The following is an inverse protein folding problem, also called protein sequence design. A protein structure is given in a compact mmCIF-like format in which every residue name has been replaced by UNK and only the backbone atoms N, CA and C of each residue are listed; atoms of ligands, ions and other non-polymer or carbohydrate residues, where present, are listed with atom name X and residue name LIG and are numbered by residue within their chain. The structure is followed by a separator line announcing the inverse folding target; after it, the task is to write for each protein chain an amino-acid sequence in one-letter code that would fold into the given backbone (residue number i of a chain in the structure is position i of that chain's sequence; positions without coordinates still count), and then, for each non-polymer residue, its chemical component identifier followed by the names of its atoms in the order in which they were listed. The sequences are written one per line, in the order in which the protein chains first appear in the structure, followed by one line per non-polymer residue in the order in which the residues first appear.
data_IF_686102882815
#
_entry.id   IF_686102882815
#
_cell.length_a   1.000
_cell.length_b   1.000
_cell.length_c   1.000
_cell.angle_alpha   90.00
_cell.angle_beta   90.00
_cell.angle_gamma   90.00
#
_symmetry.space_group_name_H-M   'P 1'
#
loop_
_entity.id
_entity.type
_entity.pdbx_description
1 polymer ?
#
# COMPACT_ATOMS: atom_id res chain seq x y z
N UNK A 1 -14.16 -8.66 -22.42
CA UNK A 1 -12.92 -9.01 -21.54
C UNK A 1 -11.75 -9.45 -23.08
N UNK A 2 -10.84 -8.75 -22.88
CA UNK A 2 -9.44 -9.22 -24.14
C UNK A 2 -9.21 -10.61 -23.54
N UNK A 3 -9.36 -12.02 -24.26
CA UNK A 3 -8.57 -13.30 -23.93
C UNK A 3 -6.93 -12.04 -23.41
N UNK A 4 -6.10 -13.02 -22.32
CA UNK A 4 -4.36 -12.51 -22.46
C UNK A 4 -3.84 -13.66 -23.21
N UNK A 5 -3.27 -13.53 -24.06
CA UNK A 5 -2.56 -14.38 -24.75
C UNK A 5 -1.53 -14.74 -23.96
N UNK A 6 -1.56 -16.00 -23.71
CA UNK A 6 -0.06 -16.04 -22.73
C UNK A 6 1.05 -16.86 -23.41
N UNK A 7 2.16 -15.62 -23.67
CA UNK A 7 3.08 -15.79 -23.93
C UNK A 7 3.58 -17.23 -23.37
N UNK A 8 4.13 -18.33 -23.89
CA UNK A 8 5.00 -19.69 -23.75
C UNK A 8 6.11 -18.63 -23.38
N UNK A 9 6.60 -18.25 -22.50
CA UNK A 9 7.97 -18.68 -21.83
C UNK A 9 8.67 -20.00 -22.07
N UNK A 10 10.04 -19.71 -22.72
CA UNK A 10 10.66 -20.94 -22.67
C UNK A 10 11.32 -21.03 -21.63
N UNK A 11 10.87 -21.74 -20.42
CA UNK A 11 11.83 -22.30 -19.51
C UNK A 11 12.09 -23.10 -19.71
N UNK A 12 13.66 -23.36 -19.60
CA UNK A 12 14.22 -24.60 -19.41
C UNK A 12 14.17 -25.16 -18.15
N UNK A 13 13.44 -26.04 -17.43
CA UNK A 13 13.12 -26.55 -16.34
C UNK A 13 14.38 -27.21 -16.68
N UNK A 14 15.39 -27.51 -15.70
CA UNK A 14 16.84 -28.84 -15.79
C UNK A 14 16.60 -30.16 -14.74
N UNK A 15 15.87 -30.62 -15.26
CA UNK A 15 15.84 -32.40 -14.66
C UNK A 15 14.16 -32.93 -15.38
N UNK A 16 14.64 -34.29 -15.22
CA UNK A 16 13.81 -35.43 -15.64
C UNK A 16 12.35 -35.54 -15.05
N UNK A 17 11.75 -35.13 -13.70
CA UNK A 17 10.03 -35.08 -13.49
C UNK A 17 9.47 -33.94 -14.83
N UNK A 18 10.36 -33.82 -15.82
CA UNK A 18 8.91 -32.80 -16.71
C UNK A 18 8.66 -33.42 -17.14
N UNK A 19 8.48 -34.48 -18.35
CA UNK A 19 6.90 -35.38 -18.54
C UNK A 19 6.27 -35.42 -18.10
N UNK A 20 5.79 -35.41 -17.09
CA UNK A 20 4.57 -35.88 -16.44
C UNK A 20 3.98 -34.97 -15.87
N UNK A 21 4.48 -33.58 -15.27
CA UNK A 21 4.32 -32.36 -14.97
C UNK A 21 3.98 -31.22 -16.06
N UNK A 22 4.51 -31.54 -17.53
CA UNK A 22 3.71 -30.57 -18.62
C UNK A 22 2.62 -30.66 -18.70
N UNK A 23 1.71 -31.62 -18.62
CA UNK A 23 0.50 -32.09 -19.01
C UNK A 23 -0.55 -31.31 -17.81
N UNK A 24 -0.27 -30.87 -16.99
CA UNK A 24 -0.80 -30.71 -15.56
C UNK A 24 -0.53 -28.87 -15.24
N UNK A 25 0.23 -28.18 -15.86
CA UNK A 25 0.81 -27.09 -15.05
C UNK A 25 0.54 -25.98 -16.03
N UNK A 26 -0.23 -25.16 -15.33
CA UNK A 26 -0.61 -23.69 -15.84
C UNK A 26 0.62 -22.88 -15.52
N UNK A 27 1.31 -21.66 -16.17
CA UNK A 27 2.33 -20.77 -15.94
C UNK A 27 1.34 -19.84 -16.19
N UNK A 28 1.66 -18.98 -14.83
CA UNK A 28 0.92 -17.61 -14.33
C UNK A 28 1.72 -16.62 -14.20
N UNK A 29 1.69 -15.35 -14.53
CA UNK A 29 2.58 -14.35 -13.99
C UNK A 29 2.38 -14.54 -12.26
N UNK A 30 3.85 -14.18 -11.84
CA UNK A 30 3.98 -14.05 -10.06
C UNK A 30 2.66 -12.95 -10.10
N UNK A 31 2.57 -13.35 -8.67
CA UNK A 31 1.54 -11.81 -7.69
C UNK A 31 2.04 -11.01 -7.33
N UNK A 32 1.69 -9.86 -7.10
CA UNK A 32 1.84 -8.26 -6.77
C UNK A 32 1.18 -8.32 -5.72
N UNK A 33 1.72 -7.94 -4.41
CA UNK A 33 0.64 -7.22 -3.00
C UNK A 33 1.53 -5.82 -3.23
N UNK A 34 0.35 -5.10 -3.22
CA UNK A 34 0.35 -3.45 -3.36
C UNK A 34 0.48 -2.71 -1.94
N UNK A 35 0.06 -3.79 -0.83
CA UNK A 35 -0.01 -3.27 0.63
C UNK A 35 0.87 -3.83 1.84
N UNK A 36 2.02 -3.78 1.74
CA UNK A 36 2.51 -4.56 2.72
C UNK A 36 3.31 -3.94 3.96
N UNK A 37 3.92 -4.48 5.11
CA UNK A 37 4.57 -4.02 6.17
C UNK A 37 5.72 -4.64 6.35
N UNK A 38 7.05 -4.19 5.45
CA UNK A 38 8.35 -4.68 6.23
C UNK A 38 9.35 -4.14 6.92
N UNK A 39 8.63 -3.10 7.83
CA UNK A 39 8.98 -2.86 9.28
C UNK A 39 10.80 -2.50 9.23
N UNK A 40 11.46 -2.20 7.92
CA UNK A 40 13.27 -1.75 8.02
C UNK A 40 12.76 -0.35 6.62
N UNK A 41 13.59 0.16 7.87
CA UNK A 41 14.07 0.82 9.17
C UNK A 41 13.12 0.98 10.50
N UNK A 42 13.67 0.76 11.08
CA UNK A 42 13.51 0.88 12.52
C UNK A 42 12.69 -0.13 13.50
N UNK A 43 11.62 -0.75 12.85
CA UNK A 43 10.78 -1.99 13.56
C UNK A 43 10.81 -3.50 13.53
N UNK A 44 12.36 -3.60 13.01
CA UNK A 44 12.91 -5.07 12.98
C UNK A 44 12.35 -6.23 13.49
N UNK A 45 11.96 -5.95 14.86
CA UNK A 45 11.12 -6.79 16.06
C UNK A 45 9.93 -7.23 15.55
N UNK A 46 9.31 -6.27 14.90
CA UNK A 46 7.65 -7.09 13.95
C UNK A 46 7.93 -8.13 12.64
N UNK A 47 9.05 -6.87 11.83
CA UNK A 47 9.13 -7.68 10.82
C UNK A 47 10.46 -7.54 9.78
N UNK A 48 11.14 -7.71 8.89
CA UNK A 48 12.19 -7.61 8.28
C UNK A 48 12.04 -7.96 6.89
N UNK A 49 12.63 -7.10 6.04
CA UNK A 49 12.36 -7.33 4.52
C UNK A 49 12.97 -8.32 4.01
N UNK A 50 14.18 -9.24 4.54
CA UNK A 50 14.77 -10.90 4.14
C UNK A 50 13.61 -11.26 4.66
N UNK A 51 12.81 -11.37 6.02
CA UNK A 51 11.51 -12.50 6.26
C UNK A 51 10.60 -12.06 5.61
N UNK A 52 10.15 -11.09 5.19
CA UNK A 52 8.90 -10.98 4.75
C UNK A 52 8.73 -11.17 3.65
N UNK A 53 10.03 -11.13 2.29
CA UNK A 53 10.03 -11.00 1.47
C UNK A 53 10.05 -12.74 1.13
N UNK A 54 10.97 -13.41 1.87
CA UNK A 54 11.12 -14.84 1.60
C UNK A 54 9.51 -15.11 1.76
N UNK A 55 8.48 -14.95 2.97
CA UNK A 55 7.86 -15.31 3.24
C UNK A 55 6.46 -14.69 1.66
N UNK A 56 6.31 -13.89 1.53
CA UNK A 56 6.02 -13.63 0.26
C UNK A 56 6.55 -14.42 -1.18
N UNK A 57 7.61 -14.72 -1.22
CA UNK A 57 8.28 -15.41 -2.22
C UNK A 57 8.03 -16.76 -2.44
N UNK A 58 7.60 -17.67 -1.23
CA UNK A 58 7.59 -18.77 -0.93
C UNK A 58 5.76 -18.77 -0.66
N UNK A 59 4.81 -17.83 -0.97
CA UNK A 59 3.47 -17.91 -1.06
C UNK A 59 3.28 -17.36 -2.97
N UNK A 60 3.93 -17.26 -3.73
CA UNK A 60 4.23 -17.31 -5.27
C UNK A 60 3.90 -15.43 -5.58
N UNK A 61 4.66 -14.56 -4.58
CA UNK A 61 4.82 -13.42 -5.02
C UNK A 61 5.98 -12.90 -5.29
N UNK A 62 5.97 -11.77 -6.30
CA UNK A 62 7.38 -11.43 -7.48
C UNK A 62 7.59 -9.73 -7.07
N UNK A 63 6.83 -9.39 -6.22
CA UNK A 63 6.64 -7.98 -6.03
C UNK A 63 5.77 -7.40 -4.90
N UNK A 64 6.19 -6.77 -4.27
CA UNK A 64 5.69 -6.27 -2.74
C UNK A 64 5.65 -4.73 -3.18
N UNK A 65 4.91 -3.84 -2.73
CA UNK A 65 4.94 -2.30 -2.56
C UNK A 65 4.77 -2.36 -1.06
N UNK A 66 5.61 -2.21 0.03
CA UNK A 66 5.97 -1.31 1.13
C UNK A 66 5.50 -0.36 1.84
N UNK A 67 5.18 -0.07 3.04
CA UNK A 67 4.20 0.70 3.42
C UNK A 67 5.16 1.84 4.15
N UNK A 68 4.64 3.34 4.14
CA UNK A 68 5.81 4.09 4.49
C UNK A 68 6.29 4.38 6.03
N UNK A 69 5.50 3.85 7.16
CA UNK A 69 5.27 3.57 8.59
C UNK A 69 6.64 3.39 8.87
N UNK A 70 7.35 3.66 8.52
CA UNK A 70 9.20 3.46 9.44
C UNK A 70 9.74 4.14 10.47
N UNK A 71 11.22 3.97 10.73
CA UNK A 71 11.75 5.20 11.73
C UNK A 71 13.37 4.69 10.94
N UNK A 72 13.80 6.28 10.28
CA UNK A 72 12.74 6.98 10.23
C UNK A 72 11.50 6.99 8.83
N UNK A 73 10.49 7.72 8.89
CA UNK A 73 9.60 7.67 7.84
C UNK A 73 10.33 8.39 6.39
N UNK A 74 10.02 7.54 5.25
CA UNK A 74 10.36 7.81 4.20
C UNK A 74 9.61 8.78 3.72
N UNK A 75 10.03 10.52 4.48
CA UNK A 75 9.18 11.64 4.04
C UNK A 75 10.18 12.68 3.35
N UNK A 76 11.66 12.27 2.49
CA UNK A 76 12.49 13.05 2.01
C UNK A 76 13.51 11.71 1.55
N UNK A 77 14.10 12.22 0.18
CA UNK A 77 15.06 10.94 -0.21
C UNK A 77 16.21 10.37 0.66
N UNK A 78 16.57 10.84 1.40
CA UNK A 78 18.06 10.98 2.20
C UNK A 78 17.12 9.69 3.65
N UNK A 79 16.16 9.88 3.95
CA UNK A 79 15.05 8.58 4.62
C UNK A 79 15.17 7.20 3.66
N UNK A 80 14.41 7.67 2.19
CA UNK A 80 14.10 6.90 1.97
C UNK A 80 15.29 6.22 1.66
N UNK A 81 16.15 6.20 1.00
CA UNK A 81 17.54 5.61 0.62
C UNK A 81 17.93 4.71 1.93
N UNK A 82 17.72 5.09 3.00
CA UNK A 82 18.28 3.98 3.81
C UNK A 82 16.83 2.39 3.60
N UNK A 83 16.21 2.93 3.40
CA UNK A 83 14.81 1.50 3.31
C UNK A 83 15.63 0.94 1.89
N UNK A 84 16.06 1.81 0.86
CA UNK A 84 16.26 1.42 -0.51
C UNK A 84 17.72 0.69 -0.26
N UNK A 85 18.50 0.91 0.43
CA UNK A 85 19.87 0.05 0.81
C UNK A 85 19.54 -0.82 1.37
N UNK A 86 18.80 -1.26 2.52
CA UNK A 86 18.06 -2.69 3.00
C UNK A 86 17.61 -3.15 2.15
N UNK A 87 16.69 -3.02 1.14
CA UNK A 87 15.54 -3.47 -0.05
C UNK A 87 16.32 -4.43 -0.87
N UNK A 88 17.94 -3.46 -1.17
CA UNK A 88 18.90 -4.26 -2.34
C UNK A 88 19.72 -4.78 -1.81
N UNK A 89 19.84 -5.39 -0.52
CA UNK A 89 21.05 -6.08 0.16
C UNK A 89 20.11 -7.17 0.61
N UNK A 90 18.76 -7.25 0.96
CA UNK A 90 17.77 -8.30 1.98
C UNK A 90 17.05 -8.92 1.08
N UNK A 91 16.17 -8.45 -0.06
CA UNK A 91 15.23 -8.79 -0.21
C UNK A 91 15.76 -9.61 -1.42
N UNK A 92 14.78 -10.76 -1.55
CA UNK A 92 14.85 -12.05 -2.14
C UNK A 92 14.01 -11.69 -3.31
N UNK A 93 12.76 -11.03 -3.54
CA UNK A 93 11.95 -10.80 -4.61
C UNK A 93 11.89 -9.20 -4.94
N UNK A 94 11.53 -8.47 -5.88
CA UNK A 94 10.96 -7.22 -6.16
C UNK A 94 10.71 -6.76 -4.75
N UNK A 95 10.84 -5.11 -4.53
CA UNK A 95 10.08 -4.43 -3.34
C UNK A 95 10.40 -2.92 -3.69
N UNK A 96 9.08 -2.36 -3.88
CA UNK A 96 8.97 -1.09 -4.27
C UNK A 96 8.27 -0.33 -3.20
N UNK A 97 8.79 0.40 -2.71
CA UNK A 97 8.80 1.30 -1.16
C UNK A 97 7.56 2.25 -1.92
N UNK A 98 6.31 2.96 -0.61
CA UNK A 98 6.01 4.36 -1.05
C UNK A 98 6.56 5.39 -0.19
N UNK A 99 6.41 6.53 -0.79
CA UNK A 99 7.07 7.54 0.11
C UNK A 99 5.75 8.15 0.88
N UNK A 100 6.36 9.22 2.06
CA UNK A 100 5.02 9.59 2.89
C UNK A 100 4.31 10.24 1.88
N UNK A 101 3.10 10.43 2.14
CA UNK A 101 2.19 12.24 2.03
C UNK A 101 2.91 13.41 2.55
N UNK A 102 2.89 12.98 3.87
CA UNK A 102 3.08 14.43 4.78
C UNK A 102 4.69 13.94 5.75
N UNK A 103 5.38 15.07 5.90
CA UNK A 103 6.51 15.13 6.76
C UNK A 103 6.55 14.31 8.15
N UNK A 104 7.33 13.38 8.31
CA UNK A 104 6.48 12.26 9.67
C UNK A 104 5.15 11.29 9.78
N UNK A 105 4.44 11.98 8.73
CA UNK A 105 3.27 11.16 8.48
C UNK A 105 2.52 12.01 9.28
N UNK A 106 2.48 12.90 10.05
CA UNK A 106 1.84 14.15 10.73
C UNK A 106 0.87 14.58 10.33
N UNK A 107 0.43 14.68 9.09
CA UNK A 107 -0.67 15.62 8.40
C UNK A 107 -0.39 17.04 8.63
N UNK A 108 1.09 17.46 8.77
CA UNK A 108 0.65 19.18 8.78
C UNK A 108 1.37 19.63 7.22
N UNK A 109 2.48 19.38 7.06
CA UNK A 109 3.53 19.86 5.99
C UNK A 109 3.64 18.54 4.84
N UNK A 110 4.01 18.71 3.56
CA UNK A 110 4.11 17.29 2.65
C UNK A 110 5.32 17.27 2.90
N UNK A 111 5.42 16.54 2.52
CA UNK A 111 6.78 15.31 2.25
C UNK A 111 7.80 15.82 0.82
N UNK A 112 8.98 15.35 0.47
CA UNK A 112 9.75 15.97 -0.34
C UNK A 112 9.00 15.04 -1.69
N UNK A 113 8.04 15.01 -1.48
CA UNK A 113 7.32 13.72 -2.76
C UNK A 113 7.74 13.93 -4.15
N UNK A 114 8.30 15.00 -4.88
CA UNK A 114 8.72 15.44 -6.14
C UNK A 114 10.38 14.94 -6.31
N UNK A 115 10.88 14.86 -5.47
CA UNK A 115 12.52 14.46 -4.91
C UNK A 115 12.50 12.50 -5.01
N UNK A 116 11.38 12.08 -4.25
CA UNK A 116 11.42 10.76 -4.00
C UNK A 116 10.37 10.16 -5.39
N UNK A 117 10.24 10.85 -6.45
CA UNK A 117 9.04 10.61 -6.71
C UNK A 117 9.96 8.98 -8.04
N UNK A 118 10.65 9.11 -8.42
CA UNK A 118 11.93 8.40 -9.41
C UNK A 118 12.04 6.65 -8.82
N UNK A 119 11.67 6.16 -7.10
CA UNK A 119 12.21 5.63 -6.37
C UNK A 119 10.73 5.03 -5.52
N UNK A 120 9.63 5.47 -5.61
CA UNK A 120 9.07 5.52 -4.95
C UNK A 120 7.66 4.60 -6.27
N UNK A 121 7.01 4.00 -5.55
CA UNK A 121 5.07 3.60 -6.08
C UNK A 121 4.03 4.57 -6.30
N UNK A 122 4.06 5.00 -5.39
CA UNK A 122 3.30 6.69 -4.97
C UNK A 122 3.29 6.79 -3.47
N UNK A 123 2.30 7.19 -2.90
CA UNK A 123 2.65 8.29 -1.78
C UNK A 123 1.50 7.56 -0.46
N UNK A 124 1.76 7.52 0.44
CA UNK A 124 0.71 7.15 1.64
C UNK A 124 1.05 7.62 2.85
N UNK A 125 0.03 7.85 3.42
CA UNK A 125 0.48 8.25 5.33
C UNK A 125 -0.35 6.98 6.06
N UNK A 126 0.05 5.88 5.80
CA UNK A 126 -0.88 4.65 6.30
C UNK A 126 -0.43 4.37 7.76
N UNK A 127 -1.96 4.09 8.07
CA UNK A 127 -2.48 3.95 9.53
C UNK A 127 -2.25 5.32 10.30
N UNK A 128 -2.22 6.27 9.47
CA UNK A 128 -2.57 7.84 10.44
C UNK A 128 -3.90 8.48 9.64
N UNK A 129 -3.72 8.37 7.93
CA UNK A 129 -4.67 9.03 7.16
C UNK A 129 -4.17 10.58 7.50
N UNK A 130 -4.86 11.37 5.75
CA UNK A 130 -4.62 12.89 5.77
C UNK A 130 -6.09 13.49 6.11
N UNK A 131 -6.42 14.40 6.89
CA UNK A 131 -7.31 14.65 7.39
C UNK A 131 -7.93 16.49 6.58
N UNK A 132 -7.06 16.77 6.23
CA UNK A 132 -6.63 17.73 5.48
C UNK A 132 -6.95 17.84 4.28
N UNK A 133 -8.08 17.88 3.43
CA UNK A 133 -8.37 18.53 2.01
C UNK A 133 -7.21 19.10 1.30
N UNK A 134 -6.91 19.91 1.94
CA UNK A 134 -6.24 21.29 1.39
C UNK A 134 -4.63 20.45 0.61
N UNK A 135 -4.30 19.70 2.10
CA UNK A 135 -2.97 18.93 1.87
C UNK A 135 -3.34 17.64 0.97
N UNK A 136 -4.34 16.82 0.99
CA UNK A 136 -4.34 15.96 0.17
C UNK A 136 -4.87 16.44 -1.17
N UNK A 137 -5.25 17.28 -1.39
CA UNK A 137 -5.09 18.15 -3.46
C UNK A 137 -3.71 18.72 -3.57
N UNK A 138 -3.25 18.84 -2.88
CA UNK A 138 -1.83 19.46 -3.11
C UNK A 138 -0.98 18.34 -3.37
N UNK A 139 -0.97 17.63 -2.75
CA UNK A 139 -0.45 15.77 -2.91
C UNK A 139 -0.85 15.19 -4.08
N UNK A 140 -2.08 15.10 -4.16
CA UNK A 140 -2.37 14.59 -5.39
C UNK A 140 -2.23 15.00 -6.54
N UNK A 141 -2.03 16.67 -6.43
CA UNK A 141 -1.29 17.47 -7.85
C UNK A 141 -0.01 16.96 -8.23
N UNK A 142 0.81 16.80 -6.99
CA UNK A 142 2.20 16.47 -7.34
C UNK A 142 2.18 15.00 -7.37
N UNK A 143 1.36 14.26 -7.15
CA UNK A 143 1.58 12.97 -7.60
C UNK A 143 1.24 12.72 -8.80
N UNK A 144 -0.10 13.35 -9.27
CA UNK A 144 -0.13 13.68 -10.74
C UNK A 144 1.03 13.98 -11.78
N UNK A 145 1.47 15.04 -11.57
CA UNK A 145 2.92 15.96 -12.24
C UNK A 145 3.57 14.49 -11.93
N UNK A 146 4.14 14.14 -10.95
CA UNK A 146 4.97 13.13 -11.41
C UNK A 146 5.03 11.35 -11.92
N UNK A 147 3.33 11.53 -12.13
CA UNK A 147 2.94 10.30 -12.92
C UNK A 147 3.05 9.31 -11.56
N UNK A 148 2.63 9.60 -10.57
CA UNK A 148 2.10 8.42 -9.18
C UNK A 148 0.95 8.58 -8.86
N UNK A 149 0.74 7.80 -8.04
CA UNK A 149 -0.55 7.45 -7.12
C UNK A 149 -0.64 8.04 -5.63
N UNK A 150 -2.04 7.95 -5.27
CA UNK A 150 -1.91 8.40 -4.12
C UNK A 150 -2.54 6.76 -3.54
N UNK A 151 -2.07 6.15 -2.33
CA UNK A 151 -2.42 5.23 -1.56
C UNK A 151 -2.92 5.08 -0.29
N UNK A 152 -4.27 5.41 0.03
CA UNK A 152 -4.92 6.37 0.96
C UNK A 152 -5.31 5.32 2.35
N UNK A 153 -4.82 4.91 3.57
CA UNK A 153 -5.32 4.93 4.71
C UNK A 153 -6.64 5.72 4.83
N UNK A 154 -7.60 5.34 4.91
CA UNK A 154 -9.20 6.09 4.62
C UNK A 154 -9.81 5.79 6.45
N UNK A 155 -9.03 6.79 7.04
CA UNK A 155 -9.44 6.87 8.66
C UNK A 155 -9.81 8.23 9.39
N UNK A 156 -10.51 8.78 9.80
CA UNK A 156 -10.90 10.07 10.52
C UNK A 156 -11.01 9.47 12.05
N UNK A 157 -9.78 9.85 12.09
CA UNK A 157 -9.46 9.91 13.85
C UNK A 157 -10.00 10.24 15.07
N UNK A 158 -11.19 11.14 14.48
CA UNK A 158 -11.79 11.82 15.39
C UNK A 158 -13.34 11.38 15.76
N UNK A 159 -14.00 10.90 14.48
CA UNK A 159 -15.33 9.43 14.53
C UNK A 159 -14.92 8.10 14.51
N UNK A 160 -13.41 7.41 14.50
CA UNK A 160 -12.82 6.46 15.28
C UNK A 160 -13.23 6.84 16.70
N UNK A 161 -12.82 7.90 17.31
CA UNK A 161 -13.18 8.31 18.18
C UNK A 161 -12.19 7.38 19.83
N UNK A 162 -11.08 6.31 19.07
CA UNK A 162 -10.83 5.25 20.08
C UNK A 162 -11.19 4.21 19.93
N UNK A 163 -11.91 4.04 19.01
CA UNK A 163 -12.41 2.49 18.87
C UNK A 163 -11.61 1.61 18.09
N UNK A 164 -11.15 0.36 18.32
CA UNK A 164 -10.11 -0.63 17.62
C UNK A 164 -11.37 -1.85 17.26
N UNK A 165 -12.52 -1.86 17.25
CA UNK A 165 -13.29 -3.01 16.12
C UNK A 165 -14.19 -2.43 15.47
N UNK A 166 -15.01 -2.79 14.67
CA UNK A 166 -16.00 -2.54 13.93
C UNK A 166 -17.15 -2.42 15.00
N UNK A 167 -17.94 -1.20 14.84
CA UNK A 167 -19.25 -0.82 16.03
C UNK A 167 -20.53 -1.91 15.43
N UNK A 168 -20.23 -3.21 15.28
CA UNK A 168 -21.61 -3.87 14.61
C UNK A 168 -21.74 -4.72 16.49
N UNK A 169 -22.78 -5.70 15.97
CA UNK A 169 -23.39 -6.15 16.98
C UNK A 169 -22.42 -7.15 18.06
N UNK A 170 -21.02 -7.45 17.53
CA UNK A 170 -20.10 -8.48 18.50
C UNK A 170 -19.96 -7.20 19.59
N UNK A 171 -19.36 -5.60 19.04
CA UNK A 171 -19.07 -4.56 20.25
C UNK A 171 -20.13 -4.48 20.99
N UNK A 172 -20.88 -4.34 20.29
CA UNK A 172 -22.44 -3.81 21.33
C UNK A 172 -22.57 -5.14 22.17
N UNK A 173 -22.71 -5.88 22.12
CA UNK A 173 -22.81 -7.14 22.96
C UNK A 173 -22.05 -7.87 23.82
N UNK A 174 -20.79 -7.26 23.84
CA UNK A 174 -19.48 -7.58 24.44
C UNK A 174 -18.60 -6.28 25.14
N UNK A 175 -19.14 -5.13 24.77
CA UNK A 175 -18.70 -3.91 25.45
C UNK A 175 -17.70 -2.89 25.06
N UNK A 176 -17.19 -3.74 23.31
CA UNK A 176 -16.11 -2.89 22.92
C UNK A 176 -16.39 -1.99 22.69
N UNK A 177 -15.79 -1.11 22.35
CA UNK A 177 -15.45 0.44 21.41
C UNK A 177 -15.70 0.09 20.04
N UNK A 178 -16.63 0.46 19.46
CA UNK A 178 -16.58 0.24 18.36
C UNK A 178 -16.03 1.43 17.21
N UNK A 179 -15.92 0.98 15.84
CA UNK A 179 -15.08 2.23 15.20
C UNK A 179 -16.69 2.13 14.00
N UNK A 180 -17.33 3.76 13.60
CA UNK A 180 -18.12 3.47 12.63
C UNK A 180 -17.91 3.48 11.33
N UNK A 181 -18.88 3.26 10.40
CA UNK A 181 -18.74 3.04 8.82
C UNK A 181 -17.51 4.61 8.40
N UNK A 182 -18.26 5.83 9.20
CA UNK A 182 -18.21 6.93 8.53
C UNK A 182 -16.98 7.14 8.32
N UNK A 183 -16.10 6.73 9.58
CA UNK A 183 -14.66 6.97 9.63
C UNK A 183 -14.15 6.43 8.51
N UNK A 184 -14.45 5.74 7.68
CA UNK A 184 -13.77 5.25 6.74
C UNK A 184 -14.33 6.05 5.23
N UNK A 185 -15.49 5.95 4.85
CA UNK A 185 -16.20 6.16 3.68
C UNK A 185 -16.05 7.71 4.08
N UNK A 186 -16.26 8.66 4.81
CA UNK A 186 -16.38 10.02 4.46
C UNK A 186 -15.40 10.24 4.16
N UNK A 187 -13.87 9.85 4.66
CA UNK A 187 -12.49 10.18 3.74
C UNK A 187 -12.60 9.57 2.66
N UNK A 188 -13.18 8.76 2.07
CA UNK A 188 -13.39 8.27 0.50
C UNK A 188 -14.02 8.99 -0.17
N UNK A 189 -15.52 9.59 0.27
CA UNK A 189 -16.03 9.81 -0.38
C UNK A 189 -15.28 12.03 -0.94
N UNK A 190 -14.95 12.38 0.09
CA UNK A 190 -13.85 13.44 0.35
C UNK A 190 -13.07 13.34 -0.95
N UNK A 191 -12.06 12.48 -0.80
CA UNK A 191 -11.09 12.16 -1.66
C UNK A 191 -11.33 11.76 -3.21
N UNK A 192 -12.17 11.28 -3.11
CA UNK A 192 -12.60 10.82 -4.28
C UNK A 192 -13.14 11.96 -5.58
N UNK A 193 -14.00 13.05 -4.78
CA UNK A 193 -14.07 14.58 -5.73
C UNK A 193 -12.88 15.03 -5.73
N UNK A 194 -11.49 14.95 -5.11
CA UNK A 194 -10.25 15.52 -5.16
C UNK A 194 -9.20 14.80 -6.17
N UNK A 195 -9.35 13.49 -6.18
CA UNK A 195 -8.80 12.36 -7.22
C UNK A 195 -9.87 12.82 -8.78
N UNK A 196 -11.12 12.93 -8.86
CA UNK A 196 -11.75 13.22 -9.59
C UNK A 196 -11.45 14.71 -10.44
N UNK A 197 -11.22 16.08 -9.32
CA UNK A 197 -10.81 17.49 -9.89
C UNK A 197 -9.01 17.50 -10.00
N UNK A 198 -8.27 16.49 -9.73
CA UNK A 198 -6.94 16.46 -10.04
C UNK A 198 -6.71 15.51 -10.58
N UNK A 199 -7.68 14.85 -11.57
CA UNK A 199 -6.58 13.52 -12.35
C UNK A 199 -5.90 12.66 -12.11
N UNK A 200 -5.68 13.27 -10.47
CA UNK A 200 -4.81 11.87 -9.91
C UNK A 200 -4.66 10.56 -9.25
N UNK A 201 -4.38 9.67 -10.20
CA UNK A 201 -4.92 8.10 -10.00
C UNK A 201 -4.48 7.79 -8.20
N UNK A 202 -6.05 7.39 -7.81
CA UNK A 202 -6.19 7.27 -6.16
C UNK A 202 -6.47 5.87 -5.57
N UNK A 203 -5.80 5.13 -4.84
CA UNK A 203 -6.13 3.84 -4.13
C UNK A 203 -6.41 3.83 -2.97
N UNK A 204 -7.81 3.14 -3.11
CA UNK A 204 -8.18 3.48 -1.39
C UNK A 204 -7.94 1.84 -0.81
N UNK A 205 -6.94 1.55 0.11
CA UNK A 205 -6.23 0.68 0.86
C UNK A 205 -7.57 0.62 1.56
N UNK A 206 -7.35 -1.64 2.07
CA UNK A 206 -8.48 -1.76 2.70
C UNK A 206 -9.53 -1.79 3.23
N UNK A 207 -10.50 -1.89 2.42
CA UNK A 207 -11.67 -1.13 2.00
C UNK A 207 -12.92 -2.43 2.93
N UNK A 208 -13.44 -1.67 3.88
CA UNK A 208 -13.85 -2.50 4.97
C UNK A 208 -15.68 -2.60 5.19
N UNK A 209 -15.87 -1.33 5.02
CA UNK A 209 -17.31 -0.59 5.00
C UNK A 209 -17.83 -0.66 3.83
N UNK A 210 -19.13 -0.92 3.80
CA UNK A 210 -20.33 -1.15 2.50
C UNK A 210 -20.31 -0.28 1.77
N UNK A 211 -20.80 0.84 2.50
CA UNK A 211 -20.28 2.29 2.03
C UNK A 211 -19.43 3.07 1.09
N UNK A 212 -18.37 2.46 1.74
CA UNK A 212 -16.93 2.71 1.02
C UNK A 212 -16.90 2.18 -0.84
N UNK A 213 -17.53 0.84 -0.35
CA UNK A 213 -18.03 0.18 -2.02
C UNK A 213 -18.68 0.66 -2.39
N UNK A 214 -19.94 1.35 -2.25
CA UNK A 214 -20.78 1.71 -3.18
C UNK A 214 -20.52 3.06 -3.56
N UNK A 215 -19.39 4.07 -2.71
CA UNK A 215 -18.55 5.24 -3.25
C UNK A 215 -17.57 4.95 -4.57
N UNK A 216 -17.11 3.63 -4.12
CA UNK A 216 -15.85 3.29 -5.27
C UNK A 216 -16.57 3.02 -7.07
N UNK A 217 -17.34 2.21 -7.13
CA UNK A 217 -18.53 1.41 -8.05
C UNK A 217 -18.66 2.24 -8.73
#
# INVERSE_FOLDING_TARGET
MRAIELQTANIKLKNDYDSELKKNVIIIPTFADVHVHLREPGFFYKETIRTGTMAAARSGYGLLMSMPNLQPVPDCLANLEQELKIIKKEACIDVIPYGSITKGEKGQELSDMEEMAPFVAGYSDDGVGLNSPELMESAMKIAKKTGKLIAAHCEDMELRAGGYIHAGSYAAQHGHKGICSESEYKPIERDLKLAAKTGCRYHVCHVSAKESVQLIS
#
